data_IF_039349196578
#
_entry.id   IF_039349196578
#
_cell.length_a   1.000
_cell.length_b   1.000
_cell.length_c   1.000
_cell.angle_alpha   90.00
_cell.angle_beta   90.00
_cell.angle_gamma   90.00
#
_symmetry.space_group_name_H-M   'P 1'
#
loop_
_entity.id
_entity.type
_entity.pdbx_description
1 polymer ?
#
# COMPACT_ATOMS: atom_id res chain seq x y z
N UNK A 1 -4.61 7.18 20.69
CA UNK A 1 -4.44 6.29 19.36
C UNK A 1 -2.87 6.69 19.47
N UNK A 2 -2.32 5.82 19.55
CA UNK A 2 -0.47 5.74 18.98
C UNK A 2 -0.68 6.00 17.26
N UNK A 3 -0.27 6.91 16.81
CA UNK A 3 -0.35 6.98 14.86
C UNK A 3 0.82 7.39 15.09
N UNK A 4 1.21 6.76 13.80
CA UNK A 4 3.22 7.03 13.20
C UNK A 4 2.49 8.50 12.18
N UNK A 5 3.59 9.79 12.69
CA UNK A 5 3.19 10.64 11.32
C UNK A 5 3.13 10.56 9.87
N UNK A 6 4.22 9.46 9.43
CA UNK A 6 4.54 9.24 8.33
C UNK A 6 4.81 7.92 8.19
N UNK A 7 4.00 7.17 7.92
CA UNK A 7 4.46 5.56 7.76
C UNK A 7 4.14 4.73 6.15
N UNK A 8 4.74 4.40 6.00
CA UNK A 8 4.57 2.86 4.11
C UNK A 8 3.43 2.37 4.40
N UNK A 9 3.13 1.96 6.14
CA UNK A 9 2.61 0.50 6.03
C UNK A 9 0.93 0.97 6.26
N UNK A 10 0.60 1.37 4.80
CA UNK A 10 -1.15 1.61 5.01
C UNK A 10 -1.75 0.67 3.86
N UNK A 11 -2.56 0.75 3.86
CA UNK A 11 -4.05 0.56 3.03
C UNK A 11 -4.13 1.58 1.80
N UNK A 12 -3.30 2.48 1.79
CA UNK A 12 -3.13 3.36 0.60
C UNK A 12 -1.84 3.22 0.04
N UNK A 13 -1.29 3.10 0.93
CA UNK A 13 0.44 3.16 -0.21
C UNK A 13 0.46 1.53 -0.88
N UNK A 14 -0.16 0.48 0.03
CA UNK A 14 -0.60 -0.73 -0.87
C UNK A 14 -1.37 -0.89 -2.06
N UNK A 15 -2.54 0.18 -2.02
CA UNK A 15 -3.12 -0.14 -3.02
C UNK A 15 -2.43 1.21 -4.65
N UNK A 16 -1.27 2.23 -3.95
CA UNK A 16 -0.38 2.99 -5.15
C UNK A 16 0.76 1.67 -5.46
N UNK A 17 0.95 0.57 -4.83
CA UNK A 17 1.83 -0.35 -4.84
C UNK A 17 1.27 -1.32 -5.88
N UNK A 18 -0.38 -1.18 -6.02
CA UNK A 18 -0.82 -2.15 -7.28
C UNK A 18 -0.52 -1.36 -8.74
N UNK A 19 -0.08 -0.23 -9.04
CA UNK A 19 0.42 0.32 -10.21
C UNK A 19 1.99 0.33 -10.38
N UNK A 20 2.13 -0.25 -11.49
CA UNK A 20 3.34 0.39 -12.03
C UNK A 20 4.40 1.27 -12.28
N UNK A 21 3.45 2.67 -11.98
CA UNK A 21 3.46 4.17 -11.79
C UNK A 21 4.48 4.11 -11.04
N UNK A 22 3.96 3.69 -9.57
CA UNK A 22 4.81 4.39 -8.21
C UNK A 22 5.62 3.49 -7.77
N UNK A 23 6.64 4.04 -7.86
CA UNK A 23 7.68 3.00 -7.71
C UNK A 23 8.42 3.64 -6.21
N UNK A 24 9.48 2.65 -5.88
CA UNK A 24 10.09 3.25 -4.68
C UNK A 24 9.98 4.58 -4.89
N UNK A 25 10.67 4.96 -5.85
CA UNK A 25 11.11 6.77 -5.62
C UNK A 25 10.04 7.97 -5.61
N UNK A 26 9.06 7.53 -6.50
CA UNK A 26 7.59 8.03 -6.62
C UNK A 26 7.10 8.44 -5.22
N UNK A 27 7.04 6.88 -4.74
CA UNK A 27 5.94 6.52 -3.12
C UNK A 27 7.13 7.87 -2.05
N UNK A 28 8.43 7.29 -2.09
CA UNK A 28 9.01 7.89 -0.93
C UNK A 28 8.99 9.81 -1.41
N UNK A 29 8.95 10.30 -2.51
CA UNK A 29 8.94 11.43 -2.81
C UNK A 29 7.44 12.02 -2.41
N UNK A 30 6.46 11.17 -2.62
CA UNK A 30 4.82 11.43 -2.54
C UNK A 30 4.76 11.61 -0.78
N UNK A 31 5.70 10.78 -0.05
CA UNK A 31 5.33 10.81 1.59
C UNK A 31 6.47 12.16 1.63
N UNK A 32 7.79 12.16 1.24
CA UNK A 32 8.21 13.70 1.77
C UNK A 32 7.22 14.96 1.49
N UNK A 33 6.82 14.84 0.42
CA UNK A 33 5.62 16.22 -0.34
C UNK A 33 4.42 16.19 0.57
N UNK A 34 3.75 15.00 1.50
CA UNK A 34 2.39 14.79 2.37
C UNK A 34 2.90 13.80 3.57
N UNK A 35 2.66 14.05 4.85
CA UNK A 35 2.83 13.11 5.44
C UNK A 35 1.61 12.72 6.10
N UNK A 36 1.89 11.54 5.54
CA UNK A 36 0.42 10.28 5.12
C UNK A 36 0.85 9.34 6.55
N UNK A 37 0.01 9.35 7.81
CA UNK A 37 0.53 8.62 8.73
C UNK A 37 -0.51 7.22 8.24
N UNK A 38 -0.34 6.38 9.42
CA UNK A 38 -1.06 5.21 9.67
C UNK A 38 -1.45 5.02 10.96
N UNK A 39 -2.73 4.35 10.78
CA UNK A 39 -3.01 3.73 12.36
C UNK A 39 -2.58 2.13 12.45
N UNK A 40 -2.73 1.33 14.08
CA UNK A 40 -2.05 0.49 13.96
C UNK A 40 -3.00 -0.82 13.12
N UNK A 41 -4.06 -0.28 12.74
CA UNK A 41 -4.76 -1.03 12.10
C UNK A 41 -3.69 -1.17 10.24
N UNK A 42 -3.20 -0.51 9.93
CA UNK A 42 -2.71 -0.06 8.10
C UNK A 42 -3.96 0.83 7.97
N UNK A 43 -4.77 1.95 8.52
CA UNK A 43 -5.81 2.87 8.25
C UNK A 43 -4.78 3.87 7.55
N UNK A 44 -4.68 4.53 6.84
CA UNK A 44 -4.17 5.94 6.33
C UNK A 44 -4.75 7.02 7.04
N UNK A 45 -3.78 7.70 7.49
CA UNK A 45 -4.45 9.32 7.81
C UNK A 45 -3.36 10.10 6.78
N UNK A 46 -4.33 10.88 6.45
CA UNK A 46 -4.22 12.34 5.54
C UNK A 46 -4.29 13.40 6.73
N UNK A 47 -2.74 13.86 7.40
CA UNK A 47 -2.38 15.04 8.10
C UNK A 47 -2.97 16.40 7.38
N UNK A 48 -3.59 17.21 7.68
CA UNK A 48 -3.89 18.66 7.47
C UNK A 48 -2.92 19.35 8.61
N UNK A 49 -1.90 20.16 7.78
CA UNK A 49 -0.69 20.77 8.66
C UNK A 49 -0.99 22.34 7.59
N UNK A 50 -1.46 23.13 8.43
CA UNK A 50 -1.21 25.06 8.60
C UNK A 50 0.20 25.29 8.24
N UNK A 51 0.18 26.81 7.57
CA UNK A 51 1.32 27.34 7.55
C UNK A 51 2.52 27.61 8.50
N UNK A 52 1.72 27.41 9.97
CA UNK A 52 2.88 27.48 10.84
C UNK A 52 3.37 25.51 10.99
N UNK A 53 3.53 25.05 10.07
CA UNK A 53 4.21 23.82 10.59
C UNK A 53 3.29 22.88 11.27
N UNK A 54 1.95 23.16 11.79
CA UNK A 54 1.31 22.39 12.91
C UNK A 54 0.45 21.48 12.57
N UNK A 55 0.41 20.55 12.60
CA UNK A 55 -0.89 19.70 12.63
C UNK A 55 -1.97 20.05 13.08
N UNK A 56 -3.46 20.37 12.62
CA UNK A 56 -4.43 20.94 13.02
C UNK A 56 -5.67 19.79 13.16
N UNK A 57 -5.99 19.09 12.07
CA UNK A 57 -6.93 18.10 11.92
C UNK A 57 -6.34 16.79 10.71
N UNK A 58 -6.87 15.86 10.84
CA UNK A 58 -5.92 14.81 9.58
C UNK A 58 -7.91 13.86 9.65
N UNK A 59 -7.75 13.56 8.50
CA UNK A 59 -8.42 12.11 7.61
C UNK A 59 -8.11 11.09 7.87
N UNK A 60 -8.92 9.71 8.89
CA UNK A 60 -8.52 8.64 8.88
C UNK A 60 -9.16 7.97 7.93
N UNK A 61 -8.77 7.15 6.71
CA UNK A 61 -9.61 6.17 5.79
C UNK A 61 -9.30 5.22 6.07
N UNK A 62 -10.85 4.05 6.25
CA UNK A 62 -10.59 2.90 6.04
C UNK A 62 -11.47 2.48 4.50
N UNK A 63 -10.04 2.08 4.13
CA UNK A 63 -9.98 1.28 2.44
C UNK A 63 -9.85 0.13 1.72
N UNK A 64 -10.26 -0.15 0.75
CA UNK A 64 -9.68 -1.59 0.38
C UNK A 64 -8.28 -1.27 -0.31
N UNK A 65 -7.34 -1.85 0.07
CA UNK A 65 -5.91 -1.93 -0.57
C UNK A 65 -5.55 -2.33 -2.00
N UNK A 66 -6.75 -3.60 -2.39
CA UNK A 66 -6.56 -3.46 -3.66
C UNK A 66 -7.49 -2.72 -4.81
N UNK A 67 -8.54 -2.35 -4.37
CA UNK A 67 -9.78 -1.76 -5.49
C UNK A 67 -9.68 0.03 -5.03
N UNK A 68 -9.00 0.11 -3.64
CA UNK A 68 -8.66 2.15 -3.43
C UNK A 68 -10.33 2.31 -2.92
N UNK A 69 -11.34 0.90 -3.07
CA UNK A 69 -12.54 1.74 -2.29
C UNK A 69 -12.53 1.89 -1.26
N UNK A 70 -13.35 3.42 -0.99
CA UNK A 70 -13.38 3.79 0.65
C UNK A 70 -14.74 3.21 0.98
N UNK A 71 -14.56 2.47 2.49
CA UNK A 71 -16.20 1.95 3.17
C UNK A 71 -16.24 3.18 4.17
N UNK A 72 -15.25 3.88 5.00
CA UNK A 72 -15.66 4.39 6.29
C UNK A 72 -14.90 5.44 6.41
N UNK A 73 -14.70 6.89 6.92
CA UNK A 73 -14.16 7.70 7.18
C UNK A 73 -14.16 8.45 8.71
N UNK A 74 -12.88 8.59 9.56
CA UNK A 74 -12.83 9.34 10.50
C UNK A 74 -12.23 10.61 10.85
N UNK A 75 -12.59 11.62 11.50
CA UNK A 75 -11.43 12.90 11.86
C UNK A 75 -10.53 12.83 13.31
N UNK A 76 -9.86 13.32 13.25
CA UNK A 76 -8.93 13.65 14.20
C UNK A 76 -9.16 15.06 14.06
N UNK A 77 -9.24 15.72 15.36
CA UNK A 77 -9.44 17.39 15.16
C UNK A 77 -8.06 17.40 16.66
N UNK A 78 -7.38 18.61 16.55
CA UNK A 78 -6.92 19.08 17.63
C UNK A 78 -7.27 20.16 17.99
N UNK A 79 -7.75 19.77 19.56
CA UNK A 79 -8.48 20.68 20.34
C UNK A 79 -7.96 22.38 20.13
N UNK A 80 -8.64 23.44 20.12
CA UNK A 80 -8.07 24.50 20.38
C UNK A 80 -7.58 25.40 19.24
N UNK A 81 -7.39 24.15 17.68
CA UNK A 81 -7.01 24.89 16.35
C UNK A 81 -7.99 24.96 15.56
N UNK A 82 -7.79 25.94 14.45
CA UNK A 82 -8.59 25.64 13.19
C UNK A 82 -8.42 25.21 12.37
N UNK A 83 -9.47 24.20 11.27
CA UNK A 83 -9.10 23.78 11.11
C UNK A 83 -8.20 23.83 9.85
N UNK A 84 -7.20 23.22 8.64
CA UNK A 84 -6.93 23.74 7.65
C UNK A 84 -7.11 23.03 6.79
N UNK A 85 -6.54 23.26 5.64
CA UNK A 85 -6.18 22.81 4.17
C UNK A 85 -5.47 21.70 3.94
N UNK A 86 -5.80 20.19 3.78
CA UNK A 86 -4.62 19.23 2.73
C UNK A 86 -3.69 19.74 2.23
N UNK A 87 -2.22 19.64 2.53
CA UNK A 87 -1.58 20.73 1.71
C UNK A 87 -0.98 22.21 2.01
N UNK A 88 -2.13 22.54 2.64
CA UNK A 88 -2.04 24.01 3.32
C UNK A 88 -0.53 24.58 3.21
N UNK A 89 0.26 23.98 3.76
CA UNK A 89 1.78 24.41 4.10
C UNK A 89 2.26 24.00 2.79
N UNK A 90 2.15 23.26 2.00
CA UNK A 90 2.95 23.72 0.53
C UNK A 90 2.71 25.14 0.11
N UNK A 91 1.72 25.77 0.29
CA UNK A 91 1.27 27.59 -0.15
C UNK A 91 2.89 28.25 0.01
N UNK A 92 3.11 28.13 1.16
CA UNK A 92 4.26 28.79 1.99
C UNK A 92 5.72 28.32 0.77
N UNK A 93 5.97 26.89 0.58
CA UNK A 93 7.18 26.49 -0.13
C UNK A 93 6.81 26.57 -1.57
N UNK A 94 6.21 26.96 -1.96
CA UNK A 94 5.60 26.75 -3.43
C UNK A 94 4.73 28.08 -3.68
N UNK A 95 5.24 29.56 -3.83
CA UNK A 95 4.25 30.65 -3.67
C UNK A 95 3.86 31.26 -4.84
N UNK A 96 4.88 31.02 -6.35
CA UNK A 96 3.94 31.52 -7.82
C UNK A 96 3.13 30.42 -8.35
N UNK A 97 3.25 29.02 -7.65
CA UNK A 97 3.04 28.14 -8.32
C UNK A 97 1.76 28.14 -8.25
N UNK A 98 0.29 27.24 -9.36
CA UNK A 98 -1.03 27.60 -9.93
C UNK A 98 -1.18 26.31 -8.84
N UNK A 99 -2.32 26.43 -7.99
CA UNK A 99 -2.45 25.64 -6.46
C UNK A 99 -4.19 24.72 -7.78
N UNK A 100 -3.78 23.40 -7.72
CA UNK A 100 -4.97 22.59 -7.95
C UNK A 100 -5.53 22.28 -6.63
N UNK A 101 -7.02 22.43 -6.68
CA UNK A 101 -7.53 22.19 -5.89
C UNK A 101 -8.79 20.66 -6.02
N UNK A 102 -9.07 20.00 -5.05
CA UNK A 102 -9.85 18.90 -5.20
C UNK A 102 -10.54 18.69 -3.65
N UNK A 103 -11.75 17.58 -3.90
CA UNK A 103 -12.84 17.59 -2.54
C UNK A 103 -11.79 16.61 -1.54
N UNK A 104 -11.04 15.87 -2.54
CA UNK A 104 -10.21 14.59 -1.35
C UNK A 104 -9.33 14.45 -1.22
N UNK A 105 -8.50 14.05 -0.08
CA UNK A 105 -6.94 13.71 0.24
C UNK A 105 -6.35 12.92 -0.83
N UNK A 106 -7.01 11.77 -0.82
CA UNK A 106 -6.26 10.88 -1.58
C UNK A 106 -5.78 11.53 -3.64
N UNK A 107 -6.90 11.65 -4.02
CA UNK A 107 -7.01 12.70 -4.98
C UNK A 107 -6.15 13.76 -4.92
N UNK A 108 -5.55 14.66 -4.44
CA UNK A 108 -4.58 15.69 -4.10
C UNK A 108 -3.08 14.81 -4.48
N UNK A 109 -2.79 13.41 -3.29
CA UNK A 109 -2.28 12.80 -3.06
C UNK A 109 -1.44 12.01 -4.07
N UNK A 110 -2.54 11.31 -4.63
CA UNK A 110 -2.35 10.75 -6.33
C UNK A 110 -1.66 11.38 -7.40
N UNK A 111 -2.46 12.59 -7.49
CA UNK A 111 -2.11 13.47 -8.62
C UNK A 111 -1.36 14.27 -8.22
N UNK A 112 -1.03 14.54 -7.17
CA UNK A 112 0.99 15.47 -6.94
C UNK A 112 1.80 14.03 -7.28
N UNK A 113 1.64 12.64 -7.15
CA UNK A 113 2.35 11.98 -8.28
C UNK A 113 2.69 12.02 -9.62
N UNK A 114 2.46 12.71 -10.42
CA UNK A 114 2.02 12.79 -11.96
C UNK A 114 2.39 14.51 -12.40
N UNK A 115 3.49 14.27 -13.44
CA UNK A 115 4.19 15.79 -13.51
C UNK A 115 3.11 16.83 -13.97
N UNK A 116 2.75 17.64 -13.32
CA UNK A 116 1.52 18.40 -13.31
C UNK A 116 1.92 19.82 -12.88
N UNK A 117 1.84 20.60 -13.45
CA UNK A 117 2.49 21.97 -12.98
C UNK A 117 1.87 22.74 -11.90
N UNK A 118 1.14 21.74 -10.64
CA UNK A 118 0.25 22.28 -10.01
C UNK A 118 0.90 21.87 -8.52
N UNK A 119 0.48 22.68 -7.56
CA UNK A 119 0.65 22.13 -5.78
C UNK A 119 -0.90 21.77 -5.78
N UNK A 120 -0.99 20.49 -5.24
CA UNK A 120 -1.98 19.62 -5.12
C UNK A 120 -2.39 20.33 -3.44
N UNK A 121 -3.86 20.21 -3.59
CA UNK A 121 -4.12 21.09 -1.88
C UNK A 121 -6.01 19.97 -1.81
N UNK A 122 -6.26 19.33 -0.74
CA UNK A 122 -7.76 19.12 -0.89
C UNK A 122 -8.61 19.99 0.44
N UNK A 123 -9.85 20.13 0.12
CA UNK A 123 -10.88 20.79 1.38
C UNK A 123 -10.80 19.70 2.15
N UNK A 124 -11.11 18.52 2.28
CA UNK A 124 -11.18 17.18 2.83
C UNK A 124 -12.74 17.31 3.07
N UNK A 125 -13.42 18.00 2.74
CA UNK A 125 -14.92 18.75 2.77
C UNK A 125 -15.94 18.25 1.77
N UNK A 126 -16.79 17.57 1.76
CA UNK A 126 -17.53 17.25 1.06
C UNK A 126 -18.75 18.59 0.38
N UNK A 127 -18.57 19.51 1.07
CA UNK A 127 -18.64 20.85 0.81
C UNK A 127 -17.79 21.64 1.76
N UNK A 128 -16.77 22.42 0.74
CA UNK A 128 -16.24 23.19 1.31
C UNK A 128 -16.95 24.74 1.46
N UNK A 129 -16.78 25.46 2.47
CA UNK A 129 -17.16 26.48 2.49
C UNK A 129 -16.10 27.82 2.11
N UNK A 130 -16.82 28.95 1.82
CA UNK A 130 -15.79 30.30 1.41
C UNK A 130 -14.58 30.76 2.65
N UNK A 131 -15.06 30.55 3.72
CA UNK A 131 -14.49 30.22 4.78
C UNK A 131 -12.64 29.70 4.67
N UNK A 132 -13.02 28.67 4.12
CA UNK A 132 -11.91 27.34 3.92
C UNK A 132 -11.25 27.76 2.94
N UNK A 133 -11.54 27.84 2.11
CA UNK A 133 -11.05 28.87 0.89
C UNK A 133 -10.16 30.41 0.95
N UNK A 134 -9.86 30.46 2.17
CA UNK A 134 -9.79 32.34 2.38
C UNK A 134 -8.19 32.04 2.57
N UNK A 135 -7.08 30.89 2.87
CA UNK A 135 -5.89 30.81 3.07
C UNK A 135 -5.40 30.73 1.21
N UNK A 136 -6.41 30.99 -0.06
CA UNK A 136 -6.10 31.03 -1.29
C UNK A 136 -5.97 32.38 -1.83
N UNK A 137 -6.79 33.21 -0.78
CA UNK A 137 -7.00 34.68 -1.37
C UNK A 137 -5.38 34.82 -2.19
N UNK A 138 -5.98 35.40 -3.08
CA UNK A 138 -4.62 35.95 -4.01
C UNK A 138 -3.68 34.65 -4.66
N UNK A 139 -3.92 33.90 -4.62
CA UNK A 139 -3.32 32.36 -5.21
C UNK A 139 -4.14 32.30 -6.75
N UNK A 140 -3.71 31.66 -7.60
CA UNK A 140 -4.54 31.22 -9.14
C UNK A 140 -5.08 29.54 -8.61
N UNK A 141 -5.84 29.56 -8.39
CA UNK A 141 -6.60 28.27 -8.03
C UNK A 141 -6.70 27.71 -9.53
N UNK A 142 -6.82 26.67 -9.72
CA UNK A 142 -7.43 25.79 -10.65
C UNK A 142 -8.51 24.28 -9.66
N UNK A 143 -9.34 24.44 -9.46
CA UNK A 143 -10.45 23.61 -9.11
C UNK A 143 -10.96 22.27 -10.03
N UNK A 144 -10.69 21.05 -9.63
CA UNK A 144 -10.73 19.85 -10.45
C UNK A 144 -12.36 18.81 -9.37
N UNK A 145 -13.79 19.50 -9.74
CA UNK A 145 -14.45 19.00 -9.46
C UNK A 145 -14.64 17.65 -9.40
N UNK A 146 -15.35 16.66 -8.12
CA UNK A 146 -15.69 15.08 -8.66
C UNK A 146 -17.36 15.75 -9.87
N UNK A 147 -17.30 14.38 -10.48
CA UNK A 147 -17.78 14.34 -11.70
C UNK A 147 -19.30 14.74 -10.72
N UNK A 148 -20.40 15.88 -11.23
CA UNK A 148 -21.18 16.28 -11.13
C UNK A 148 -21.49 17.49 -10.05
N UNK A 149 -20.42 17.67 -9.65
CA UNK A 149 -20.31 18.93 -8.62
C UNK A 149 -19.64 20.75 -8.88
N UNK A 150 -19.25 20.59 -10.62
CA UNK A 150 -18.97 21.75 -11.14
C UNK A 150 -19.93 23.10 -10.80
N UNK A 151 -21.20 23.05 -10.77
CA UNK A 151 -21.73 24.22 -10.35
C UNK A 151 -21.87 24.52 -8.52
N UNK A 152 -21.76 23.67 -8.03
CA UNK A 152 -21.56 23.94 -6.49
C UNK A 152 -20.13 24.51 -5.64
N UNK A 153 -19.24 23.78 -6.78
CA UNK A 153 -17.62 24.28 -7.14
C UNK A 153 -18.26 25.90 -7.18
N UNK A 154 -18.67 26.12 -8.42
CA UNK A 154 -18.54 27.29 -9.01
C UNK A 154 -19.57 28.58 -8.04
N UNK A 155 -20.65 27.84 -7.45
CA UNK A 155 -20.97 28.68 -6.24
C UNK A 155 -20.34 29.19 -5.17
N UNK A 156 -19.59 28.52 -4.47
CA UNK A 156 -18.65 28.19 -3.52
C UNK A 156 -17.48 29.41 -3.78
N UNK A 157 -17.18 29.02 -4.70
CA UNK A 157 -15.45 29.97 -5.18
C UNK A 157 -16.22 31.62 -5.44
N UNK A 158 -16.99 31.69 -6.11
CA UNK A 158 -17.75 33.08 -6.52
C UNK A 158 -18.26 33.95 -5.24
N UNK A 159 -18.33 33.61 -3.84
CA UNK A 159 -18.68 33.88 -2.58
C UNK A 159 -16.69 33.69 -2.17
N UNK A 160 -15.90 34.16 -2.40
CA UNK A 160 -14.27 34.06 -1.79
C UNK A 160 -14.37 35.28 -3.04
N UNK A 161 -13.78 36.62 -1.76
CA UNK A 161 -13.55 37.49 -1.95
C UNK A 161 -11.87 37.59 -2.87
N UNK A 162 -11.44 38.03 -3.69
CA UNK A 162 -10.43 38.14 -4.67
C UNK A 162 -9.54 36.66 -4.65
N UNK A 163 -10.59 35.86 -5.17
CA UNK A 163 -9.75 34.64 -5.43
C UNK A 163 -9.63 34.62 -7.27
N UNK A 164 -8.58 34.02 -7.46
CA UNK A 164 -8.33 34.04 -9.33
C UNK A 164 -8.62 32.65 -9.29
N UNK A 165 -9.83 31.72 -9.68
CA UNK A 165 -9.90 30.36 -10.03
C UNK A 165 -10.38 30.07 -11.48
N UNK A 166 -10.23 29.17 -11.79
CA UNK A 166 -10.82 28.45 -13.15
C UNK A 166 -10.87 27.25 -12.77
N UNK A 167 -11.99 26.65 -13.22
CA UNK A 167 -13.05 24.89 -13.29
C UNK A 167 -13.15 24.36 -13.51
N UNK A 168 -12.58 23.42 -13.57
CA UNK A 168 -12.05 22.22 -14.79
C UNK A 168 -13.40 21.49 -15.05
N UNK A 169 -13.55 21.09 -16.38
CA UNK A 169 -15.11 20.75 -17.01
C UNK A 169 -14.28 19.02 -17.81
N UNK A 170 -13.32 18.65 -17.23
CA UNK A 170 -12.90 17.17 -17.58
C UNK A 170 -13.80 16.35 -16.73
N UNK A 171 -13.70 16.42 -15.93
CA UNK A 171 -14.59 15.42 -14.86
C UNK A 171 -16.18 15.43 -15.87
N UNK A 172 -16.58 16.68 -15.89
CA UNK A 172 -17.97 16.54 -16.60
C UNK A 172 -18.07 15.77 -18.01
N UNK A 173 -16.98 15.97 -18.58
CA UNK A 173 -16.81 15.37 -20.27
C UNK A 173 -16.25 13.28 -20.19
N UNK A 174 -15.92 13.28 -18.56
CA UNK A 174 -15.51 11.88 -18.73
C UNK A 174 -16.86 10.76 -18.88
N UNK A 175 -16.56 9.62 -19.89
CA UNK A 175 -17.73 8.80 -20.24
C UNK A 175 -16.80 7.72 -18.71
N UNK A 176 -18.24 7.08 -18.47
CA UNK A 176 -17.66 5.29 -17.98
C UNK A 176 -18.04 6.09 -16.59
N UNK A 177 -17.44 5.69 -15.12
CA UNK A 177 -17.84 5.08 -13.73
C UNK A 177 -16.68 5.98 -12.78
N UNK A 178 -15.62 6.72 -13.66
CA UNK A 178 -15.11 7.85 -13.02
C UNK A 178 -15.48 8.81 -12.35
N UNK A 179 -15.49 8.97 -11.22
CA UNK A 179 -15.79 10.09 -10.32
C UNK A 179 -15.04 10.98 -9.95
N UNK A 180 -13.65 10.25 -9.82
CA UNK A 180 -12.69 11.56 -9.97
C UNK A 180 -11.83 11.77 -10.87
N UNK A 181 -10.58 12.96 -10.90
CA UNK A 181 -9.43 13.16 -11.76
C UNK A 181 -8.82 12.01 -11.03
N UNK A 182 -8.56 11.54 -10.27
CA UNK A 182 -7.32 10.30 -9.43
C UNK A 182 -7.97 8.90 -10.32
N UNK A 183 -8.98 8.59 -10.39
CA UNK A 183 -9.81 7.52 -11.03
C UNK A 183 -9.37 7.38 -12.33
N UNK A 184 -10.03 9.13 -13.12
CA UNK A 184 -9.15 8.57 -14.41
C UNK A 184 -7.93 8.64 -14.43
N UNK A 185 -7.55 9.39 -13.86
CA UNK A 185 -5.75 8.87 -14.30
C UNK A 185 -4.84 7.86 -14.26
N UNK A 186 -5.79 6.81 -12.70
CA UNK A 186 -5.01 5.64 -12.65
C UNK A 186 -5.90 4.56 -13.47
N UNK A 187 -7.07 4.84 -13.68
CA UNK A 187 -7.69 3.89 -14.60
C UNK A 187 -6.88 3.84 -16.25
N UNK A 188 -6.18 4.81 -16.59
CA UNK A 188 -4.86 4.72 -17.89
C UNK A 188 -3.44 3.71 -17.39
N UNK A 189 -3.19 3.83 -16.05
CA UNK A 189 -1.81 2.74 -15.83
C UNK A 189 -2.28 1.27 -15.53
N UNK A 190 -1.19 1.31 -15.85
CA UNK A 190 -1.07 -0.47 -15.90
C UNK A 190 -0.91 -0.62 -14.79
N UNK A 191 -1.41 -1.90 -14.32
CA UNK A 191 -1.28 -2.50 -13.06
C UNK A 191 0.18 -3.38 -12.58
N UNK A 192 0.68 -3.96 -11.94
CA UNK A 192 1.63 -4.29 -11.19
C UNK A 192 0.72 -5.86 -11.60
N UNK A 193 1.74 -7.04 -12.69
CA UNK A 193 1.33 -8.14 -12.39
C UNK A 193 1.15 -8.63 -10.73
N UNK A 194 0.61 -9.50 -10.87
CA UNK A 194 0.41 -10.60 -9.46
C UNK A 194 1.67 -11.57 -9.45
N UNK A 195 1.72 -12.05 -8.07
CA UNK A 195 2.67 -13.10 -8.04
C UNK A 195 2.90 -14.14 -9.34
N UNK A 196 1.48 -14.99 -9.82
CA UNK A 196 1.36 -15.68 -10.52
C UNK A 196 0.61 -15.11 -12.31
N UNK A 197 0.82 -14.09 -12.20
CA UNK A 197 0.68 -13.56 -14.01
C UNK A 197 2.44 -13.45 -14.04
N UNK A 198 3.21 -13.11 -12.87
CA UNK A 198 4.68 -12.65 -13.04
C UNK A 198 4.95 -13.98 -13.01
N UNK A 199 5.54 -14.91 -12.56
CA UNK A 199 5.32 -16.27 -12.82
C UNK A 199 5.19 -17.09 -14.29
N UNK A 200 3.84 -16.57 -14.76
CA UNK A 200 3.38 -17.53 -16.31
C UNK A 200 4.45 -16.25 -16.79
N UNK A 201 4.67 -15.10 -16.68
CA UNK A 201 5.75 -14.13 -17.57
C UNK A 201 7.09 -14.73 -17.57
N UNK A 202 7.89 -15.21 -16.87
CA UNK A 202 8.80 -16.16 -16.76
C UNK A 202 9.05 -17.24 -17.26
N UNK A 203 7.91 -18.13 -17.07
CA UNK A 203 7.68 -19.28 -18.00
C UNK A 203 7.82 -18.79 -19.77
N UNK A 204 6.43 -18.07 -19.98
CA UNK A 204 6.53 -17.64 -21.27
C UNK A 204 8.45 -17.04 -21.71
N UNK A 205 8.92 -16.14 -21.14
CA UNK A 205 10.52 -15.76 -21.28
C UNK A 205 11.13 -17.30 -21.22
N UNK A 206 11.17 -18.00 -20.94
CA UNK A 206 11.70 -19.63 -20.67
C UNK A 206 11.54 -19.96 -21.66
N UNK A 207 9.87 -20.49 -21.93
CA UNK A 207 9.58 -20.65 -23.68
C UNK A 207 8.35 -20.46 -24.41
N UNK A 208 8.89 -19.60 -25.09
CA UNK A 208 7.73 -18.93 -26.01
C UNK A 208 6.36 -19.56 -26.95
N UNK A 209 6.68 -21.43 -27.00
CA UNK A 209 5.49 -21.92 -26.77
C UNK A 209 4.60 -21.85 -26.14
N UNK A 210 4.87 -21.70 -24.44
CA UNK A 210 3.72 -21.82 -23.46
C UNK A 210 3.13 -20.26 -23.93
N UNK A 211 2.96 -18.89 -23.98
CA UNK A 211 2.60 -18.36 -24.37
C UNK A 211 1.68 -18.37 -25.83
N UNK A 212 2.09 -19.21 -26.76
CA UNK A 212 1.23 -19.64 -28.19
C UNK A 212 0.20 -20.47 -27.32
N UNK A 213 0.60 -21.56 -26.36
CA UNK A 213 -0.59 -22.24 -26.01
C UNK A 213 -2.04 -21.99 -24.86
N UNK A 214 -0.98 -20.66 -23.98
CA UNK A 214 -2.17 -19.99 -23.38
C UNK A 214 -2.83 -18.89 -24.18
N UNK A 215 -2.73 -18.34 -25.33
CA UNK A 215 -3.20 -17.38 -26.13
C UNK A 215 -4.13 -18.23 -26.73
N UNK A 216 -3.91 -20.09 -27.59
CA UNK A 216 -4.63 -20.82 -28.35
C UNK A 216 -6.07 -21.60 -27.72
N UNK A 217 -5.38 -21.78 -26.44
CA UNK A 217 -6.05 -22.38 -25.32
C UNK A 217 -6.93 -21.41 -24.90
N UNK A 218 -7.02 -20.21 -25.15
CA UNK A 218 -7.41 -19.29 -23.92
C UNK A 218 -7.58 -19.37 -22.39
N UNK A 219 -6.56 -19.68 -21.73
CA UNK A 219 -5.80 -19.96 -20.37
C UNK A 219 -5.61 -18.72 -19.65
N UNK A 220 -6.33 -18.75 -18.27
CA UNK A 220 -6.61 -18.06 -17.36
C UNK A 220 -5.55 -18.79 -16.18
N UNK A 221 -4.37 -17.59 -15.80
CA UNK A 221 -4.20 -18.24 -14.41
C UNK A 221 -4.35 -18.10 -13.22
N UNK A 222 -4.91 -19.13 -12.61
CA UNK A 222 -5.62 -19.53 -11.61
C UNK A 222 -4.63 -19.26 -9.96
N UNK A 223 -3.11 -19.58 -10.38
CA UNK A 223 -2.76 -19.62 -9.10
C UNK A 223 -1.42 -20.17 -9.28
N UNK A 224 -0.08 -20.11 -7.81
CA UNK A 224 0.75 -20.79 -8.36
C UNK A 224 0.62 -21.73 -7.51
N UNK A 225 1.18 -23.43 -7.28
CA UNK A 225 1.18 -24.32 -6.97
C UNK A 225 2.60 -24.49 -6.20
N UNK A 226 3.18 -24.73 -4.67
CA UNK A 226 4.22 -25.05 -4.64
C UNK A 226 4.91 -25.89 -5.23
N UNK A 227 6.04 -26.55 -5.55
CA UNK A 227 6.52 -27.70 -6.38
C UNK A 227 6.50 -29.09 -5.83
N UNK A 228 6.60 -28.57 -4.34
CA UNK A 228 6.38 -29.78 -3.24
C UNK A 228 5.20 -31.16 -3.39
N UNK A 229 4.24 -30.40 -4.49
CA UNK A 229 3.26 -31.71 -4.40
C UNK A 229 2.86 -32.34 -5.56
N UNK A 230 3.94 -32.35 -6.38
CA UNK A 230 4.02 -33.00 -7.49
C UNK A 230 4.74 -34.57 -6.98
N UNK A 231 3.50 -35.67 -7.14
CA UNK A 231 4.31 -36.38 -6.92
C UNK A 231 5.23 -36.99 -7.70
N UNK A 232 6.56 -37.36 -7.82
CA UNK A 232 7.52 -38.27 -8.74
C UNK A 232 6.42 -39.39 -9.24
N UNK A 233 6.43 -39.36 -10.54
CA UNK A 233 6.32 -40.15 -11.35
C UNK A 233 6.92 -41.49 -11.60
N UNK A 234 6.80 -42.78 -10.88
CA UNK A 234 7.53 -43.36 -10.44
C UNK A 234 7.62 -44.47 -11.94
N UNK A 235 8.95 -44.45 -12.61
CA UNK A 235 9.31 -45.30 -13.70
C UNK A 235 8.98 -46.58 -13.37
N UNK A 236 8.19 -47.67 -14.06
CA UNK A 236 7.78 -48.58 -13.33
C UNK A 236 8.74 -49.75 -13.22
N UNK A 237 9.11 -50.06 -12.39
CA UNK A 237 9.54 -51.64 -12.30
C UNK A 237 8.64 -52.63 -10.78
N UNK A 238 8.75 -54.19 -11.19
CA UNK A 238 7.98 -55.02 -10.38
C UNK A 238 8.15 -54.87 -9.03
N UNK A 239 7.38 -55.35 -8.03
CA UNK A 239 6.80 -55.90 -7.30
C UNK A 239 7.26 -57.40 -7.10
N UNK A 240 7.80 -58.17 -6.09
CA UNK A 240 6.68 -58.49 -5.26
C UNK A 240 6.74 -58.71 -3.46
N UNK A 241 5.98 -57.78 -2.70
CA UNK A 241 5.52 -58.92 -1.46
C UNK A 241 6.30 -59.07 -0.41
N UNK A 242 6.13 -58.89 0.70
CA UNK A 242 5.02 -59.45 1.63
C UNK A 242 4.70 -58.59 3.36
N UNK A 243 3.45 -58.73 3.53
CA UNK A 243 2.61 -59.28 5.03
C UNK A 243 2.82 -57.77 5.93
N UNK A 244 1.52 -57.10 6.45
CA UNK A 244 1.15 -56.96 7.37
C UNK A 244 0.39 -57.71 8.23
N UNK A 245 0.23 -57.35 9.88
CA UNK A 245 -0.53 -56.91 10.13
C UNK A 245 -0.45 -55.79 11.29
N UNK A 246 -1.33 -54.74 11.21
CA UNK A 246 -2.30 -53.63 11.89
C UNK A 246 -2.29 -54.10 13.66
N UNK A 247 -2.51 -53.00 14.08
CA UNK A 247 -2.63 -52.13 15.20
C UNK A 247 -3.03 -50.87 15.46
N UNK A 248 -4.15 -50.24 15.48
CA UNK A 248 -4.87 -49.22 16.25
C UNK A 248 -4.85 -48.08 15.23
N UNK A 249 -5.98 -48.34 14.21
CA UNK A 249 -6.14 -47.35 13.18
C UNK A 249 -6.95 -46.42 13.53
N UNK A 250 -7.96 -45.90 14.73
CA UNK A 250 -8.89 -44.92 14.30
C UNK A 250 -8.20 -43.94 15.57
N UNK A 251 -7.63 -43.78 16.88
CA UNK A 251 -7.02 -43.04 17.95
C UNK A 251 -5.97 -42.71 17.54
N UNK A 252 -5.08 -42.39 16.03
CA UNK A 252 -3.50 -41.65 16.18
C UNK A 252 -3.89 -40.72 14.88
N UNK A 253 -5.04 -40.61 14.82
CA UNK A 253 -5.07 -40.01 12.79
C UNK A 253 -5.30 -38.53 13.42
N UNK A 254 -5.70 -38.33 14.49
CA UNK A 254 -5.99 -36.38 15.21
C UNK A 254 -4.87 -35.87 15.71
N UNK A 255 -3.70 -36.45 16.39
CA UNK A 255 -3.07 -36.57 17.22
C UNK A 255 -1.60 -36.35 16.25
N UNK A 256 -1.24 -36.89 14.79
CA UNK A 256 -0.13 -36.50 13.79
C UNK A 256 -0.34 -35.71 13.35
N UNK A 257 -1.27 -34.88 12.64
CA UNK A 257 -1.37 -33.90 11.47
C UNK A 257 -0.81 -32.43 12.33
N UNK A 258 -0.40 -32.29 13.33
CA UNK A 258 1.28 -31.38 13.75
C UNK A 258 2.22 -31.59 13.77
N UNK A 259 2.60 -33.23 13.71
CA UNK A 259 4.48 -33.12 13.70
C UNK A 259 5.26 -34.00 12.41
N UNK A 260 5.13 -33.49 11.45
CA UNK A 260 6.33 -33.49 10.22
C UNK A 260 6.81 -32.07 9.71
N UNK A 261 7.49 -31.73 10.05
CA UNK A 261 8.57 -30.49 9.81
C UNK A 261 9.72 -30.21 10.75
N UNK A 262 10.76 -30.71 10.19
CA UNK A 262 12.13 -29.95 10.28
C UNK A 262 12.66 -30.10 11.76
N UNK A 263 13.86 -30.68 11.90
CA UNK A 263 15.05 -30.83 12.60
C UNK A 263 15.86 -29.54 12.84
N UNK A 264 16.29 -29.20 13.69
CA UNK A 264 17.73 -28.64 14.13
C UNK A 264 16.53 -27.22 14.93
N UNK A 265 16.37 -26.82 15.99
CA UNK A 265 15.76 -26.24 17.21
C UNK A 265 17.14 -25.13 17.67
N UNK A 266 17.56 -24.12 17.44
CA UNK A 266 17.97 -23.19 18.58
C UNK A 266 16.71 -22.18 18.67
N UNK A 267 16.18 -22.67 19.96
CA UNK A 267 15.03 -21.31 20.41
C UNK A 267 15.93 -20.35 20.89
N UNK A 268 16.44 -19.81 21.42
CA UNK A 268 17.28 -18.44 21.88
C UNK A 268 18.13 -17.80 20.64
N UNK A 269 17.81 -17.85 19.40
CA UNK A 269 18.68 -17.46 18.38
C UNK A 269 18.25 -15.70 18.40
N UNK A 270 17.37 -15.02 18.87
CA UNK A 270 17.11 -14.14 19.21
C UNK A 270 18.27 -13.52 19.81
N UNK A 271 18.33 -14.54 20.73
CA UNK A 271 19.61 -13.71 21.72
C UNK A 271 20.86 -13.97 21.48
N UNK A 272 21.65 -14.42 20.14
CA UNK A 272 22.17 -14.29 19.34
C UNK A 272 23.32 -12.94 19.36
N UNK A 273 24.57 -12.59 19.48
CA UNK A 273 25.33 -11.55 19.26
C UNK A 273 25.03 -11.11 17.75
N UNK A 274 25.06 -11.82 16.61
CA UNK A 274 24.75 -11.34 15.52
C UNK A 274 23.25 -11.20 15.36
N UNK A 275 22.33 -11.56 16.01
CA UNK A 275 20.68 -10.94 15.21
C UNK A 275 20.63 -9.75 16.22
N UNK A 276 19.46 -8.81 15.04
CA UNK A 276 18.73 -8.01 15.76
C UNK A 276 17.28 -7.36 15.70
N UNK A 277 16.83 -6.81 16.32
CA UNK A 277 15.50 -6.36 15.59
C UNK A 277 15.10 -5.09 15.04
N UNK A 278 14.48 -5.90 13.78
CA UNK A 278 14.14 -5.06 12.87
C UNK A 278 12.27 -4.59 12.86
N UNK A 279 12.11 -4.11 12.11
CA UNK A 279 10.54 -3.45 11.82
C UNK A 279 9.65 -4.85 11.27
N UNK A 280 10.35 -5.69 10.19
CA UNK A 280 10.07 -6.97 9.82
C UNK A 280 10.06 -8.16 10.92
N UNK A 281 10.47 -8.23 11.79
CA UNK A 281 11.30 -9.28 12.69
C UNK A 281 12.43 -9.36 13.05
N UNK A 282 13.04 -10.35 13.31
CA UNK A 282 14.68 -10.66 13.89
C UNK A 282 15.01 -11.14 12.52
N UNK A 283 16.24 -9.98 12.39
CA UNK A 283 17.10 -9.77 11.04
C UNK A 283 18.69 -10.54 11.56
N UNK A 284 18.88 -11.77 10.83
CA UNK A 284 20.19 -12.69 11.03
C UNK A 284 21.25 -11.80 10.31
N UNK A 285 22.35 -11.44 10.95
CA UNK A 285 23.28 -10.56 10.32
C UNK A 285 24.35 -11.78 9.42
N UNK A 286 24.14 -12.90 9.93
CA UNK A 286 25.48 -13.84 9.38
C UNK A 286 24.51 -14.77 7.93
N UNK A 287 23.86 -14.27 8.33
CA UNK A 287 22.45 -14.83 6.79
C UNK A 287 21.92 -14.18 6.07
N UNK A 288 22.01 -12.84 6.35
CA UNK A 288 21.77 -11.49 5.61
C UNK A 288 20.66 -11.21 5.22
N UNK A 289 19.15 -12.19 5.59
CA UNK A 289 17.89 -12.20 5.83
C UNK A 289 16.97 -12.38 7.00
N UNK A 290 15.68 -11.99 6.76
CA UNK A 290 15.31 -12.32 7.98
C UNK A 290 14.65 -13.40 8.23
N UNK A 291 14.38 -13.52 10.19
CA UNK A 291 14.14 -15.46 10.12
C UNK A 291 12.78 -15.06 11.22
N UNK A 292 11.78 -16.24 11.16
CA UNK A 292 10.72 -16.17 12.16
C UNK A 292 11.46 -16.70 13.54
N UNK A 293 10.67 -16.37 14.04
CA UNK A 293 10.51 -16.03 15.87
C UNK A 293 10.98 -17.75 16.22
N UNK A 294 11.81 -17.93 16.50
CA UNK A 294 12.58 -19.09 17.20
C UNK A 294 12.38 -20.37 16.11
N UNK A 295 12.51 -19.83 15.00
CA UNK A 295 12.72 -20.89 14.08
C UNK A 295 14.20 -21.09 12.91
N UNK A 296 15.06 -19.60 13.50
CA UNK A 296 16.25 -19.22 12.58
C UNK A 296 17.37 -20.62 13.12
N UNK A 297 17.54 -21.65 12.43
CA UNK A 297 18.90 -21.91 12.89
C UNK A 297 20.32 -21.02 11.82
N UNK A 298 20.96 -20.40 12.88
CA UNK A 298 22.34 -19.76 12.55
C UNK A 298 23.24 -20.76 12.79
N UNK A 299 22.89 -21.90 13.05
CA UNK A 299 24.29 -22.96 12.76
C UNK A 299 25.39 -22.39 13.53
N UNK A 300 25.26 -22.17 14.28
CA UNK A 300 26.28 -21.84 15.91
C UNK A 300 26.69 -23.08 16.63
N UNK A 301 27.55 -23.94 15.82
CA UNK A 301 27.88 -24.88 17.18
C UNK A 301 28.77 -24.11 17.99
N UNK A 302 28.15 -24.63 18.78
CA UNK A 302 28.53 -23.90 20.82
C UNK A 302 30.03 -23.81 20.65
N UNK A 303 30.87 -22.71 20.89
CA UNK A 303 31.65 -22.65 21.79
C UNK A 303 31.85 -22.67 22.81
N UNK A 304 31.98 -24.22 22.97
CA UNK A 304 32.16 -24.86 24.60
C UNK A 304 33.65 -24.20 25.26
N UNK A 305 33.31 -22.93 26.01
CA UNK A 305 34.66 -22.42 26.71
C UNK A 305 35.36 -23.42 28.03
N UNK A 306 36.62 -23.37 27.44
CA UNK A 306 37.71 -24.68 28.28
C UNK A 306 37.12 -24.60 29.70
N UNK A 307 37.08 -26.01 30.40
CA UNK A 307 36.53 -25.61 31.94
C UNK A 307 37.48 -25.13 32.63
N UNK A 308 36.99 -24.71 33.98
CA UNK A 308 37.81 -23.62 34.60
C UNK A 308 38.84 -25.27 35.68
N UNK A 309 40.02 -24.72 35.60
CA UNK A 309 40.75 -25.57 36.32
C UNK A 309 40.83 -25.22 37.59
#
# INVERSE_FOLDING_TARGET
MKAEITSFNSSFFEYLCGFVWFDQERLEALMKRYPIGATEQGEPIFWHINSEHKITNGRIITMDSETGKVYDGSWYYQDGRPTCLFGEYLLDTFPTQTVALVTDEITAAIMSSFPTPYVWLATGKEKATPTDLLPLAGKSVVVFPDKGEYSEWQETLQAVPNLQFYISDVMEKVQGDCHTIAQMVLSQQPLRPTEAEAALMRMEDANPNIALLVKTLDLEVVGISPTSDIPKDETPKQEPASKEPKQDAVMQSILLAQEERWHGRNPECHKCKFSHEGINGTYCGKLHRYVEYGKGDCGVEADIPPAPG
#
